data_IF_319144022939
#
_entry.id   IF_319144022939
#
_cell.length_a   1.000
_cell.length_b   1.000
_cell.length_c   1.000
_cell.angle_alpha   90.00
_cell.angle_beta   90.00
_cell.angle_gamma   90.00
#
_symmetry.space_group_name_H-M   'P 1'
#
loop_
_entity.id
_entity.type
_entity.pdbx_description
1 polymer ?
#
# COMPACT_ATOMS: atom_id res chain seq x y z
N UNK A 1 -9.67 18.45 -0.22
CA UNK A 1 -9.97 16.90 -0.33
C UNK A 1 -9.31 15.99 -1.02
N UNK A 2 -9.52 15.11 -0.18
CA UNK A 2 -8.18 13.96 -0.17
C UNK A 2 -8.12 12.73 -1.77
N UNK A 3 -7.66 11.97 -1.92
CA UNK A 3 -8.04 11.41 -3.21
C UNK A 3 -8.66 10.56 -2.80
N UNK A 4 -9.29 10.21 -1.38
CA UNK A 4 -9.67 8.84 -1.12
C UNK A 4 -11.25 9.28 -1.15
N UNK A 5 -11.63 10.59 -0.56
CA UNK A 5 -12.76 11.16 -1.06
C UNK A 5 -13.02 11.60 -2.70
N UNK A 6 -12.47 12.25 -3.21
CA UNK A 6 -12.49 12.21 -5.00
C UNK A 6 -12.97 11.47 -5.42
N UNK A 7 -12.73 9.95 -5.22
CA UNK A 7 -12.55 8.67 -5.95
C UNK A 7 -14.24 8.01 -5.33
N UNK A 8 -14.57 8.40 -3.82
CA UNK A 8 -16.06 7.66 -3.65
C UNK A 8 -16.81 8.99 -3.94
N UNK A 9 -16.44 10.23 -4.59
CA UNK A 9 -17.29 10.73 -4.68
C UNK A 9 -18.19 10.77 -6.15
N UNK A 10 -17.07 10.27 -7.11
CA UNK A 10 -17.30 9.93 -8.44
C UNK A 10 -17.47 8.46 -8.58
N UNK A 11 -17.32 7.84 -7.78
CA UNK A 11 -18.14 6.28 -7.66
C UNK A 11 -19.70 6.83 -7.52
N UNK A 12 -19.84 7.46 -6.28
CA UNK A 12 -21.13 7.60 -6.26
C UNK A 12 -21.97 8.23 -6.91
N UNK A 13 -21.72 9.57 -7.49
CA UNK A 13 -22.38 9.85 -8.63
C UNK A 13 -22.63 9.07 -10.03
N UNK A 14 -21.03 8.23 -10.11
CA UNK A 14 -21.67 7.00 -11.10
C UNK A 14 -22.65 6.20 -10.89
N UNK A 15 -23.06 5.51 -9.49
CA UNK A 15 -23.63 4.51 -9.64
C UNK A 15 -22.81 3.27 -8.68
N UNK A 16 -21.55 3.18 -8.83
CA UNK A 16 -20.41 2.35 -9.00
C UNK A 16 -20.11 2.24 -7.50
N UNK A 17 -19.38 0.80 -7.44
CA UNK A 17 -18.69 0.59 -6.47
C UNK A 17 -17.36 0.20 -6.14
N UNK A 18 -16.68 0.47 -5.25
CA UNK A 18 -15.28 0.81 -5.02
C UNK A 18 -14.41 -0.58 -5.60
N UNK A 19 -13.48 -1.01 -6.44
CA UNK A 19 -12.65 -2.23 -6.15
C UNK A 19 -11.42 -1.91 -5.76
N UNK A 20 -10.67 -2.48 -4.59
CA UNK A 20 -10.08 -2.07 -3.89
C UNK A 20 -9.03 -3.37 -3.12
N UNK A 21 -8.21 -3.63 -4.71
CA UNK A 21 -7.22 -4.79 -4.82
C UNK A 21 -6.34 -4.46 -3.28
N UNK A 22 -6.09 -5.73 -2.82
CA UNK A 22 -4.93 -5.96 -1.69
C UNK A 22 -3.73 -6.63 -2.12
N UNK A 23 -2.51 -6.47 -2.30
CA UNK A 23 -1.30 -6.74 -2.31
C UNK A 23 -0.27 -6.67 -1.49
N UNK A 24 0.71 -7.56 -1.00
CA UNK A 24 1.52 -7.44 -0.22
C UNK A 24 2.96 -6.71 -1.08
N UNK A 25 3.43 -5.95 -0.45
CA UNK A 25 4.23 -5.23 -1.35
C UNK A 25 5.67 -6.07 -1.00
N UNK A 26 6.56 -5.78 -2.06
CA UNK A 26 7.75 -7.13 -2.52
C UNK A 26 7.61 -8.34 -2.63
N UNK A 27 6.34 -8.54 -2.61
CA UNK A 27 6.02 -10.12 -3.26
C UNK A 27 5.31 -10.29 -4.53
N UNK A 28 5.70 -11.27 -5.77
CA UNK A 28 6.48 -12.49 -5.78
C UNK A 28 8.02 -11.47 -5.28
N UNK A 29 8.29 -10.56 -5.72
CA UNK A 29 9.40 -9.52 -5.79
C UNK A 29 9.13 -8.05 -5.61
N UNK A 30 10.34 -7.58 -5.13
CA UNK A 30 10.46 -6.35 -4.69
C UNK A 30 10.12 -5.49 -5.38
N UNK A 31 11.14 -5.58 -7.38
CA UNK A 31 11.36 -5.22 -8.09
C UNK A 31 9.48 -5.17 -8.97
N UNK A 32 8.97 -6.33 -8.58
CA UNK A 32 7.28 -6.14 -9.49
C UNK A 32 6.01 -5.59 -8.65
N UNK A 33 6.48 -4.90 -7.51
CA UNK A 33 5.49 -4.23 -6.57
C UNK A 33 5.08 -3.21 -7.52
N UNK A 34 5.95 -2.11 -7.63
CA UNK A 34 5.15 -1.27 -8.48
C UNK A 34 4.99 -1.66 -10.26
N UNK A 35 5.40 -2.37 -11.21
CA UNK A 35 4.45 -2.53 -12.38
C UNK A 35 2.99 -3.31 -11.88
N UNK A 36 3.19 -3.73 -10.77
CA UNK A 36 1.58 -4.58 -10.29
C UNK A 36 0.69 -3.61 -9.88
N UNK A 37 0.94 -2.78 -9.40
CA UNK A 37 0.24 -1.62 -8.50
C UNK A 37 0.10 -0.78 -10.20
N UNK A 38 0.26 -0.18 -10.72
CA UNK A 38 0.44 -0.01 -12.62
C UNK A 38 -0.76 -0.57 -12.85
N UNK A 39 -0.67 -1.91 -12.98
CA UNK A 39 -1.34 -2.96 -13.76
C UNK A 39 -2.41 -3.04 -12.79
N UNK A 40 -2.65 -2.95 -12.12
CA UNK A 40 -4.03 -3.02 -11.11
C UNK A 40 -4.67 -1.62 -11.60
N UNK A 41 -4.20 -0.71 -11.49
CA UNK A 41 -4.80 0.62 -11.75
C UNK A 41 -5.79 0.48 -13.14
N UNK A 42 -4.91 -0.01 -14.25
CA UNK A 42 -5.30 -0.20 -15.58
C UNK A 42 -6.20 -0.97 -15.74
N UNK A 43 -6.05 -2.11 -15.04
CA UNK A 43 -7.44 -3.45 -14.87
C UNK A 43 -8.81 -2.37 -13.82
N UNK A 44 -8.39 -1.43 -13.46
CA UNK A 44 -10.15 -0.94 -12.89
C UNK A 44 -10.01 -0.80 -11.34
N UNK A 45 -8.66 -0.47 -10.57
CA UNK A 45 -8.72 -0.83 -9.14
C UNK A 45 -8.87 1.16 -9.01
N UNK A 46 -9.59 0.98 -7.89
CA UNK A 46 -10.24 2.59 -7.66
C UNK A 46 -9.41 2.89 -6.59
N UNK A 47 -8.65 2.27 -5.67
CA UNK A 47 -7.89 2.30 -4.28
C UNK A 47 -7.06 1.03 -4.59
N UNK A 48 -5.80 1.47 -4.01
CA UNK A 48 -4.91 0.40 -3.54
C UNK A 48 -4.72 0.02 -2.32
N UNK A 49 -4.91 -1.30 -2.00
CA UNK A 49 -4.26 -1.45 -0.55
C UNK A 49 -3.20 -2.15 -0.69
N UNK A 50 -1.57 -1.64 -0.01
CA UNK A 50 -0.18 -1.91 0.09
C UNK A 50 -0.14 -2.70 1.52
N UNK A 51 -0.02 -3.97 1.64
CA UNK A 51 1.04 -4.33 2.77
C UNK A 51 1.54 -4.16 2.42
N UNK A 52 2.18 -3.74 4.14
CA UNK A 52 3.82 -3.89 4.48
C UNK A 52 4.04 -4.87 5.10
N UNK A 53 4.82 -5.54 4.55
CA UNK A 53 5.77 -6.86 5.45
C UNK A 53 6.30 -6.70 6.92
N UNK A 54 5.69 -7.90 7.63
CA UNK A 54 6.10 -7.65 8.67
C UNK A 54 6.68 -9.67 9.27
N UNK A 55 7.39 -9.85 9.87
CA UNK A 55 7.88 -10.96 10.46
C UNK A 55 7.14 -12.12 10.97
N UNK A 56 5.82 -11.19 12.04
CA UNK A 56 4.90 -12.13 12.98
C UNK A 56 3.68 -11.36 12.90
N UNK A 57 2.95 -11.75 11.71
CA UNK A 57 2.16 -11.56 10.87
C UNK A 57 0.58 -11.75 11.43
N UNK A 58 0.28 -12.18 13.03
CA UNK A 58 -0.59 -12.89 13.33
C UNK A 58 -1.79 -12.58 13.22
N UNK A 59 -2.47 -11.65 12.90
CA UNK A 59 -3.34 -11.20 12.39
C UNK A 59 -4.01 -11.82 11.12
N UNK A 60 -2.96 -11.92 9.82
CA UNK A 60 -3.12 -12.42 8.69
C UNK A 60 -3.40 -14.54 8.64
N UNK A 61 -3.90 -14.75 7.46
CA UNK A 61 -4.27 -15.71 7.19
C UNK A 61 -2.61 -16.42 6.88
N UNK A 62 -2.40 -18.02 6.50
CA UNK A 62 -1.08 -18.36 5.60
C UNK A 62 -1.06 -17.85 4.71
N UNK A 63 -1.97 -17.72 3.74
CA UNK A 63 -1.24 -16.77 2.12
C UNK A 63 -0.61 -15.72 2.40
N UNK A 64 -1.28 -14.91 2.87
CA UNK A 64 -0.79 -13.72 2.98
C UNK A 64 0.83 -13.70 4.32
N UNK A 65 0.62 -14.77 5.65
CA UNK A 65 1.86 -14.39 5.91
C UNK A 65 2.72 -14.81 5.01
N UNK A 66 2.57 -16.39 4.24
CA UNK A 66 3.82 -16.66 3.32
C UNK A 66 4.17 -15.72 2.36
N UNK A 67 3.38 -14.48 2.03
CA UNK A 67 3.61 -13.13 0.92
C UNK A 67 4.49 -12.07 1.61
N UNK A 68 4.34 -12.31 3.20
CA UNK A 68 5.18 -11.57 4.02
C UNK A 68 6.81 -11.94 4.38
N UNK A 69 6.57 -13.49 4.85
CA UNK A 69 7.73 -14.06 4.56
C UNK A 69 8.67 -13.83 3.73
N UNK A 70 8.43 -14.35 2.06
CA UNK A 70 8.85 -14.13 1.07
C UNK A 70 9.42 -12.55 0.64
N UNK A 71 8.62 -11.57 1.07
CA UNK A 71 8.88 -10.66 0.73
C UNK A 71 9.98 -9.78 1.70
N UNK A 72 9.52 -10.26 3.51
CA UNK A 72 10.87 -9.69 3.59
C UNK A 72 12.37 -10.31 3.34
N UNK A 73 12.25 -12.24 2.99
CA UNK A 73 13.51 -12.49 2.98
C UNK A 73 14.18 -12.11 1.50
N UNK A 74 13.35 -11.45 0.84
CA UNK A 74 14.28 -10.63 -0.24
C UNK A 74 14.13 -8.84 0.14
N UNK A 75 14.90 -8.77 0.95
CA UNK A 75 14.81 -7.65 1.86
C UNK A 75 13.99 -6.54 1.80
N UNK A 76 12.24 -6.82 1.76
CA UNK A 76 11.83 -5.42 1.52
C UNK A 76 11.37 -5.02 2.97
N UNK A 77 11.21 -3.71 3.09
CA UNK A 77 11.14 -2.84 4.05
C UNK A 77 9.83 -1.47 3.96
N UNK A 78 9.71 -1.35 5.45
CA UNK A 78 8.45 -0.37 5.97
C UNK A 78 9.24 0.87 4.39
N UNK A 79 10.47 1.23 4.38
CA UNK A 79 11.25 2.71 3.86
C UNK A 79 10.84 2.19 2.38
N UNK A 80 11.29 0.75 1.89
CA UNK A 80 11.24 0.70 0.66
C UNK A 80 9.48 0.65 -0.06
N UNK A 81 8.89 0.44 0.79
CA UNK A 81 7.06 0.57 0.78
C UNK A 81 6.87 2.13 0.03
N UNK A 82 7.35 2.96 1.23
CA UNK A 82 7.54 3.74 0.77
C UNK A 82 8.16 4.57 -0.18
N UNK A 83 9.24 4.23 -0.63
CA UNK A 83 9.87 4.72 -1.63
C UNK A 83 8.98 4.23 -2.44
N UNK A 84 8.48 2.91 -3.27
CA UNK A 84 7.68 2.20 -3.97
C UNK A 84 6.32 3.54 -4.35
N UNK A 85 5.86 3.38 -3.18
CA UNK A 85 4.98 4.75 -3.07
C UNK A 85 5.22 6.21 -3.80
N UNK A 86 6.19 5.96 -3.67
CA UNK A 86 6.97 7.50 -4.11
C UNK A 86 6.80 7.32 -5.58
N UNK A 87 7.83 6.34 -5.90
CA UNK A 87 7.25 6.16 -7.64
C UNK A 87 6.21 5.59 -8.18
N UNK A 88 5.72 5.19 -7.98
CA UNK A 88 4.28 5.18 -8.26
C UNK A 88 3.40 6.58 -8.42
N UNK A 89 3.72 7.27 -7.52
CA UNK A 89 3.12 9.21 -7.79
C UNK A 89 3.93 9.23 -8.76
N UNK A 90 4.88 9.52 -9.02
CA UNK A 90 5.42 10.27 -10.18
C UNK A 90 5.06 10.32 -11.55
N UNK A 91 4.05 8.81 -11.67
CA UNK A 91 3.20 8.65 -12.70
C UNK A 91 1.91 8.42 -12.57
N UNK A 92 1.28 8.20 -11.20
CA UNK A 92 -0.19 8.37 -10.90
C UNK A 92 -0.33 8.93 -10.00
N UNK A 93 -0.97 10.78 -10.09
CA UNK A 93 -1.58 11.47 -9.02
C UNK A 93 -2.50 11.16 -8.25
N UNK A 94 -3.00 10.25 -8.83
CA UNK A 94 -4.82 10.16 -8.55
C UNK A 94 -5.22 9.07 -7.98
N UNK A 95 -5.12 7.85 -8.01
CA UNK A 95 -5.57 6.65 -7.38
C UNK A 95 -4.57 6.73 -5.64
N UNK A 96 -5.92 6.78 -5.03
CA UNK A 96 -5.27 6.77 -3.35
C UNK A 96 -4.51 5.20 -3.30
N UNK A 97 -3.41 5.29 -2.07
CA UNK A 97 -2.60 4.22 -1.34
C UNK A 97 -2.95 4.12 0.01
N UNK A 98 -3.18 3.19 0.11
CA UNK A 98 -3.76 2.77 1.78
C UNK A 98 -2.69 2.04 2.06
N UNK A 99 -1.91 1.98 3.26
CA UNK A 99 -0.51 0.85 3.53
C UNK A 99 -1.98 0.21 4.64
N UNK A 100 -1.72 -1.18 4.77
CA UNK A 100 -2.08 -1.87 5.86
C UNK A 100 -0.74 -2.50 6.65
N UNK A 101 -0.75 -2.43 7.78
CA UNK A 101 0.54 -3.39 8.25
C UNK A 101 0.38 -3.28 10.42
N UNK A 102 1.36 -3.73 10.67
CA UNK A 102 1.36 -3.89 12.28
C UNK A 102 2.04 -2.23 12.50
N UNK A 103 1.97 -1.95 14.09
CA UNK A 103 2.12 -1.11 14.54
C UNK A 103 3.57 -0.88 14.65
N UNK A 104 4.30 -2.26 14.82
CA UNK A 104 6.05 -2.66 14.96
C UNK A 104 6.87 -1.86 14.13
N UNK A 105 6.19 -2.31 12.96
CA UNK A 105 7.71 -1.31 11.60
C UNK A 105 7.47 0.47 11.70
N UNK A 106 5.93 0.73 12.23
CA UNK A 106 5.42 2.26 11.92
C UNK A 106 6.44 2.60 13.71
N UNK A 107 6.50 1.82 14.87
CA UNK A 107 7.27 2.51 15.75
C UNK A 107 8.33 2.36 15.78
N UNK A 108 9.25 1.21 14.83
CA UNK A 108 10.12 1.33 14.69
C UNK A 108 11.18 2.45 14.01
N UNK A 109 10.02 2.71 13.18
CA UNK A 109 11.18 4.44 12.44
C UNK A 109 10.42 5.49 13.49
N UNK A 110 9.45 5.36 13.90
CA UNK A 110 9.13 6.45 14.96
C UNK A 110 7.85 7.56 14.06
N UNK A 111 6.81 6.97 14.91
CA UNK A 111 5.47 7.24 14.49
C UNK A 111 5.86 9.18 13.75
N UNK A 112 6.27 10.14 14.42
CA UNK A 112 6.69 11.25 13.53
C UNK A 112 7.17 11.00 12.27
N UNK A 113 8.57 10.41 12.02
CA UNK A 113 9.17 9.96 10.94
C UNK A 113 8.47 9.32 10.04
N UNK A 114 7.25 8.53 10.34
CA UNK A 114 6.86 7.38 9.75
C UNK A 114 5.23 8.79 8.68
N UNK A 115 4.95 9.39 9.90
CA UNK A 115 3.65 9.77 8.71
C UNK A 115 4.62 11.56 8.23
N UNK A 116 6.22 11.56 8.63
CA UNK A 116 6.29 12.42 7.39
C UNK A 116 6.48 12.03 6.24
N UNK A 117 7.53 10.93 6.15
CA UNK A 117 7.69 9.72 5.10
C UNK A 117 6.75 9.65 4.36
N UNK A 118 5.62 8.94 5.00
CA UNK A 118 4.21 8.45 4.05
C UNK A 118 3.53 9.73 4.03
N UNK A 119 3.68 10.96 4.19
CA UNK A 119 2.60 11.92 3.78
C UNK A 119 3.79 12.62 2.39
N UNK A 120 5.21 12.46 2.36
CA UNK A 120 5.84 12.55 1.41
C UNK A 120 5.98 11.97 0.15
N UNK A 121 5.87 10.98 0.37
CA UNK A 121 5.75 9.37 -0.64
C UNK A 121 4.25 9.88 -1.23
N UNK A 122 3.45 10.44 -0.61
CA UNK A 122 1.87 10.13 -1.49
C UNK A 122 1.01 9.42 -0.59
N UNK A 123 1.24 9.12 0.06
CA UNK A 123 0.67 7.41 1.09
C UNK A 123 -1.05 8.55 1.61
N UNK A 124 -2.43 7.50 1.38
CA UNK A 124 -3.11 8.72 1.57
C UNK A 124 -3.87 8.15 2.48
N UNK A 125 -3.37 6.99 3.03
CA UNK A 125 -4.50 6.09 4.78
C UNK A 125 -3.28 5.22 5.36
N UNK A 126 -3.60 4.64 6.07
CA UNK A 126 -2.75 3.81 7.08
C UNK A 126 -3.83 2.95 7.57
N UNK A 127 -4.14 1.15 7.47
CA UNK A 127 -5.06 0.44 8.31
C UNK A 127 -3.60 -0.26 9.18
N UNK A 128 -3.93 0.13 10.34
CA UNK A 128 -2.93 -0.52 11.44
C UNK A 128 -3.82 -2.15 12.22
N UNK A 129 -3.08 -2.66 12.33
CA UNK A 129 -3.63 -4.48 12.64
C UNK A 129 -3.43 -4.63 14.24
#
# INVERSE_FOLDING_TARGET
>A
MSRIQTVFQRLQADGRKALIPFVTAGFPAPALTLPLMNALVEGGADILELGVPFSDPMADGPTIQRASERALAQGMSLRKVLETVRAFRAANADTPVVLMGYANPIEAMGQERFVAAAHEAGVDGVLVV
#
